data_IF_404586149810
#
_entry.id   IF_404586149810
#
_cell.length_a   1.000
_cell.length_b   1.000
_cell.length_c   1.000
_cell.angle_alpha   90.00
_cell.angle_beta   90.00
_cell.angle_gamma   90.00
#
_symmetry.space_group_name_H-M   'P 1'
#
loop_
_entity.id
_entity.type
_entity.pdbx_description
1 polymer ?
#
# COMPACT_ATOMS: atom_id res chain seq x y z
N UNK A 1 -17.42 -15.70 -18.68
CA UNK A 1 -17.61 -15.29 -17.42
C UNK A 1 -18.41 -13.71 -17.90
N UNK A 2 -19.06 -13.20 -17.31
CA UNK A 2 -20.41 -12.52 -17.44
C UNK A 2 -20.47 -11.02 -17.55
N UNK A 3 -19.31 -10.82 -18.00
CA UNK A 3 -18.72 -9.65 -17.59
C UNK A 3 -17.80 -8.87 -19.36
N UNK A 4 -18.42 -8.64 -20.02
CA UNK A 4 -18.32 -8.26 -21.94
C UNK A 4 -16.87 -7.43 -21.79
N UNK A 5 -16.31 -7.22 -23.01
CA UNK A 5 -14.68 -7.04 -23.25
C UNK A 5 -14.36 -5.73 -23.12
N UNK A 6 -15.19 -4.95 -22.48
CA UNK A 6 -14.43 -3.78 -21.66
C UNK A 6 -14.77 -3.34 -20.34
N UNK A 7 -14.75 -4.67 -19.36
CA UNK A 7 -14.20 -4.22 -18.24
C UNK A 7 -12.73 -4.94 -17.87
N UNK A 8 -11.78 -5.10 -19.10
CA UNK A 8 -10.50 -4.92 -18.36
C UNK A 8 -9.39 -6.42 -18.30
N UNK A 9 -10.24 -7.20 -18.40
CA UNK A 9 -9.46 -8.46 -18.52
C UNK A 9 -9.40 -9.20 -17.06
N UNK A 10 -10.05 -8.94 -16.28
CA UNK A 10 -9.52 -9.13 -14.76
C UNK A 10 -8.77 -8.62 -14.06
N UNK A 11 -8.19 -7.73 -15.14
CA UNK A 11 -6.81 -7.05 -14.59
C UNK A 11 -6.70 -5.92 -13.51
N UNK A 12 -5.88 -5.61 -12.42
CA UNK A 12 -5.97 -4.63 -11.74
C UNK A 12 -4.37 -4.44 -11.52
N UNK A 13 -4.17 -2.86 -11.64
CA UNK A 13 -3.16 -2.26 -11.35
C UNK A 13 -3.24 -1.52 -10.00
N UNK A 14 -1.89 -1.72 -8.99
CA UNK A 14 -2.05 -1.03 -7.79
C UNK A 14 -0.80 0.15 -7.95
N UNK A 15 -0.70 1.32 -7.33
CA UNK A 15 -0.27 2.01 -6.75
C UNK A 15 -0.39 2.81 -5.62
N UNK A 16 0.93 3.07 -4.67
CA UNK A 16 1.12 3.91 -3.47
C UNK A 16 0.61 5.70 -4.17
N UNK A 17 -0.41 6.00 -3.78
CA UNK A 17 -0.61 7.23 -3.75
C UNK A 17 -0.15 8.07 -2.51
N UNK A 18 -0.01 7.28 -1.49
CA UNK A 18 0.69 8.01 -0.45
C UNK A 18 1.33 7.18 0.94
N UNK A 19 2.31 7.84 1.17
CA UNK A 19 2.93 7.36 2.39
C UNK A 19 3.20 8.34 3.46
N UNK A 20 2.71 8.37 4.63
CA UNK A 20 2.97 9.63 5.77
C UNK A 20 4.32 9.72 6.49
N UNK A 21 4.79 8.64 5.97
CA UNK A 21 6.71 8.98 7.01
C UNK A 21 7.30 10.67 6.37
N UNK A 22 7.49 11.10 7.72
CA UNK A 22 8.17 12.17 7.93
C UNK A 22 9.92 11.79 7.28
N UNK A 23 10.42 10.50 7.25
CA UNK A 23 11.85 10.32 6.94
C UNK A 23 11.49 9.78 5.59
N UNK A 24 12.86 9.98 5.25
CA UNK A 24 12.83 9.09 3.87
C UNK A 24 11.73 10.20 2.48
N UNK A 25 11.49 11.26 2.68
CA UNK A 25 10.43 12.10 2.20
C UNK A 25 9.26 11.35 1.51
N UNK A 26 8.85 10.77 2.56
CA UNK A 26 7.68 9.59 2.33
C UNK A 26 8.12 8.77 1.25
N UNK A 27 9.21 8.21 1.11
CA UNK A 27 9.62 6.57 0.13
C UNK A 27 10.71 5.37 1.10
N UNK A 28 9.81 5.30 2.15
CA UNK A 28 9.87 4.29 2.91
C UNK A 28 9.51 3.21 2.20
N UNK A 29 7.93 3.02 1.76
CA UNK A 29 7.69 1.72 1.34
C UNK A 29 7.46 1.60 -0.12
N UNK A 30 7.39 0.58 -0.97
CA UNK A 30 6.93 0.59 -2.83
C UNK A 30 5.71 -0.80 -2.69
N UNK A 31 4.96 -0.20 -3.82
CA UNK A 31 4.23 -1.56 -4.09
C UNK A 31 4.71 -2.29 -5.69
N UNK A 32 4.08 -3.42 -5.92
CA UNK A 32 4.22 -3.72 -6.84
C UNK A 32 3.33 -3.95 -7.36
N UNK A 33 3.23 -3.50 -9.05
CA UNK A 33 1.85 -2.33 -9.60
C UNK A 33 1.12 -3.97 -9.90
N UNK A 34 1.55 -4.93 -9.98
CA UNK A 34 1.14 -6.37 -10.85
C UNK A 34 0.14 -7.17 -9.79
N UNK A 35 1.21 -7.07 -8.53
CA UNK A 35 0.56 -8.13 -7.58
C UNK A 35 0.04 -7.58 -6.54
N UNK A 36 0.53 -6.23 -6.20
CA UNK A 36 0.08 -5.27 -4.94
C UNK A 36 0.51 -5.74 -3.66
N UNK A 37 2.43 -6.35 -4.14
CA UNK A 37 2.95 -7.19 -2.99
C UNK A 37 3.64 -5.13 -2.16
N UNK A 38 3.53 -5.39 -1.38
CA UNK A 38 4.13 -3.92 -0.35
C UNK A 38 5.67 -4.39 0.42
N UNK A 39 6.78 -3.59 -0.29
CA UNK A 39 7.99 -3.95 0.30
C UNK A 39 8.52 -2.82 1.19
N UNK A 40 9.29 -2.76 1.85
CA UNK A 40 10.56 -2.02 3.12
C UNK A 40 11.15 -1.37 1.78
N UNK A 41 11.51 -0.54 1.46
CA UNK A 41 12.92 0.15 0.63
C UNK A 41 13.68 0.99 1.73
N UNK A 42 13.59 1.71 2.47
CA UNK A 42 13.96 2.46 3.82
C UNK A 42 13.98 1.90 4.89
N UNK A 43 14.67 2.58 5.78
CA UNK A 43 14.87 2.06 7.30
C UNK A 43 13.10 2.66 7.91
N UNK A 44 12.25 1.55 8.75
CA UNK A 44 11.26 2.08 9.05
C UNK A 44 11.32 1.62 10.59
N UNK A 45 11.21 2.92 11.36
CA UNK A 45 10.90 3.14 12.97
C UNK A 45 9.99 4.42 13.07
N UNK A 46 9.33 3.41 14.50
CA UNK A 46 7.99 3.89 15.11
C UNK A 46 8.15 5.78 15.25
N UNK A 47 9.39 5.81 15.85
CA UNK A 47 9.64 7.73 15.47
C UNK A 47 9.16 8.66 14.27
N UNK A 48 9.58 7.26 12.89
CA UNK A 48 9.30 8.29 11.96
C UNK A 48 7.77 8.59 11.68
N UNK A 49 6.74 8.62 12.30
CA UNK A 49 5.38 8.38 11.99
C UNK A 49 4.79 9.60 13.28
N UNK A 50 4.18 10.70 13.03
CA UNK A 50 3.66 11.66 14.32
C UNK A 50 2.90 10.55 15.23
N UNK A 51 2.19 9.40 14.61
CA UNK A 51 1.51 8.56 16.07
C UNK A 51 2.04 6.81 15.85
N UNK A 52 2.59 6.53 15.43
CA UNK A 52 3.79 5.43 15.81
C UNK A 52 3.30 4.41 14.60
N UNK A 53 2.91 5.12 13.94
CA UNK A 53 1.85 3.94 13.28
C UNK A 53 1.99 4.57 11.63
N UNK A 54 2.53 4.00 10.50
CA UNK A 54 2.18 4.17 9.19
C UNK A 54 1.06 4.11 8.30
N UNK A 55 0.43 5.18 7.81
CA UNK A 55 -0.56 5.37 6.90
C UNK A 55 -0.39 5.21 5.09
N UNK A 56 -0.61 4.25 4.69
CA UNK A 56 -0.15 4.10 3.40
C UNK A 56 -1.86 4.62 2.82
N UNK A 57 -1.45 4.86 1.63
CA UNK A 57 -2.92 5.42 0.75
C UNK A 57 -2.70 4.39 -0.47
N UNK A 58 -3.61 3.07 -1.02
CA UNK A 58 -2.97 2.15 -1.72
C UNK A 58 -4.43 2.36 -2.67
N UNK A 59 -3.95 2.44 -3.91
CA UNK A 59 -4.63 2.67 -5.16
C UNK A 59 -4.96 1.37 -5.65
N UNK A 60 -6.05 0.73 -6.14
CA UNK A 60 -6.23 -0.23 -7.32
C UNK A 60 -6.98 0.03 -7.87
N UNK A 61 -6.62 -0.06 -10.10
CA UNK A 61 -7.37 0.54 -10.72
C UNK A 61 -7.27 -0.78 -12.03
N UNK A 62 -8.93 -0.76 -12.23
CA UNK A 62 -8.96 -1.93 -13.68
C UNK A 62 -8.15 -1.15 -15.07
N UNK A 63 -8.29 -2.14 -15.68
CA UNK A 63 -8.18 -1.65 -17.09
C UNK A 63 -9.28 -1.32 -18.23
N UNK A 64 -10.63 -1.20 -17.33
CA UNK A 64 -12.04 -0.75 -18.00
C UNK A 64 -11.47 0.53 -19.07
N UNK A 65 -12.31 0.71 -20.12
CA UNK A 65 -12.23 1.74 -20.61
C UNK A 65 -14.12 2.48 -20.54
N UNK A 66 -13.97 3.92 -19.26
CA UNK A 66 -12.89 4.53 -18.96
C UNK A 66 -12.53 3.49 -17.70
N UNK A 67 -10.93 3.70 -17.48
CA UNK A 67 -11.00 3.15 -15.74
C UNK A 67 -11.14 3.16 -15.02
N UNK A 68 -11.91 2.54 -14.20
CA UNK A 68 -12.71 3.06 -12.41
C UNK A 68 -11.47 2.58 -11.71
N UNK A 69 -11.21 3.40 -10.27
CA UNK A 69 -10.30 3.07 -8.93
C UNK A 69 -11.51 3.08 -8.01
N UNK A 70 -10.04 2.18 -7.21
CA UNK A 70 -10.54 2.60 -5.58
C UNK A 70 -9.38 2.52 -4.41
N UNK A 71 -10.02 3.26 -3.32
CA UNK A 71 -8.42 3.82 -2.61
C UNK A 71 -9.01 2.78 -1.62
N UNK A 72 -7.60 2.79 -1.06
CA UNK A 72 -7.95 1.92 0.50
C UNK A 72 -6.60 2.61 1.50
N UNK A 73 -6.70 2.39 2.91
CA UNK A 73 -5.86 2.60 3.99
C UNK A 73 -5.19 1.71 4.56
N UNK A 74 -3.63 0.93 4.14
CA UNK A 74 -2.95 0.17 5.00
C UNK A 74 -2.55 0.44 6.11
N UNK A 75 -2.65 0.20 7.64
CA UNK A 75 -1.92 0.57 8.50
C UNK A 75 -0.72 -0.31 9.34
N UNK A 76 0.22 0.79 9.13
CA UNK A 76 1.41 -0.63 9.44
C UNK A 76 2.02 -0.53 10.87
N UNK A 77 2.03 -1.30 11.62
CA UNK A 77 3.10 -0.88 13.05
C UNK A 77 4.35 -1.48 13.21
N UNK A 78 5.36 -0.62 13.59
CA UNK A 78 6.17 -1.22 13.65
C UNK A 78 6.94 -1.83 14.74
N UNK A 79 7.25 -3.13 15.27
CA UNK A 79 6.91 -4.26 16.53
C UNK A 79 8.44 -3.18 17.01
N UNK A 80 8.43 -3.29 18.11
CA UNK A 80 9.72 -2.69 18.96
C UNK A 80 10.13 -4.14 19.65
N UNK A 81 11.37 -4.16 19.46
CA UNK A 81 12.03 -5.01 19.60
C UNK A 81 12.24 -5.60 21.33
N UNK A 82 11.60 -6.87 21.54
CA UNK A 82 12.11 -7.32 22.53
C UNK A 82 10.41 -8.74 22.27
N UNK A 83 10.80 -9.58 23.86
CA UNK A 83 10.27 -10.87 23.42
C UNK A 83 8.89 -10.73 23.71
N UNK A 84 7.73 -10.42 23.00
CA UNK A 84 6.11 -10.21 22.58
C UNK A 84 5.59 -12.01 23.08
N UNK A 85 4.55 -11.45 24.38
CA UNK A 85 3.79 -12.64 24.53
C UNK A 85 3.30 -13.18 23.57
N UNK A 86 3.23 -14.08 22.99
CA UNK A 86 2.20 -15.15 21.82
C UNK A 86 0.81 -14.40 22.53
N UNK A 87 -0.07 -13.82 21.37
CA UNK A 87 -1.22 -13.10 21.79
C UNK A 87 -2.30 -14.39 21.02
#
# INVERSE_FOLDING_TARGET
DADGPTQGGDRVRYSLESDNSIAHKGQVFAIDEDTGEISIVNKVETMDTPRGQYELVVRATDYGKPPLFNETKVYIRVGVPGNQRPT
#
